data_IF_181175615155
#
_entry.id   IF_181175615155
#
_cell.length_a   1.000
_cell.length_b   1.000
_cell.length_c   1.000
_cell.angle_alpha   90.00
_cell.angle_beta   90.00
_cell.angle_gamma   90.00
#
_symmetry.space_group_name_H-M   'P 1'
#
loop_
_entity.id
_entity.type
_entity.pdbx_description
1 polymer ?
#
# COMPACT_ATOMS: atom_id res chain seq x y z
N UNK A 1 -57.88 -39.71 -73.94
CA UNK A 1 -57.81 -39.42 -72.95
C UNK A 1 -58.08 -40.80 -72.07
N UNK A 2 -57.84 -42.00 -73.05
CA UNK A 2 -58.32 -42.89 -72.24
C UNK A 2 -57.01 -44.23 -72.28
N UNK A 3 -55.81 -43.88 -72.27
CA UNK A 3 -54.89 -45.14 -72.67
C UNK A 3 -53.99 -44.84 -71.35
N UNK A 4 -53.92 -44.02 -70.71
CA UNK A 4 -52.81 -43.92 -69.25
C UNK A 4 -53.50 -44.57 -67.69
N UNK A 5 -54.23 -44.86 -68.09
CA UNK A 5 -55.03 -45.15 -66.65
C UNK A 5 -54.90 -47.01 -66.33
N UNK A 6 -54.19 -47.62 -67.45
CA UNK A 6 -54.34 -49.22 -67.62
C UNK A 6 -52.91 -49.32 -66.71
N UNK A 7 -51.60 -48.13 -67.04
CA UNK A 7 -50.62 -48.99 -66.83
C UNK A 7 -50.11 -48.72 -65.81
N UNK A 8 -50.86 -47.89 -64.75
CA UNK A 8 -50.99 -47.84 -63.28
C UNK A 8 -51.84 -48.59 -62.20
N UNK A 9 -52.71 -49.90 -62.90
CA UNK A 9 -53.21 -50.68 -62.15
C UNK A 9 -52.41 -51.75 -61.78
N UNK A 10 -51.56 -52.08 -63.15
CA UNK A 10 -50.68 -53.35 -63.19
C UNK A 10 -49.36 -53.74 -62.19
N UNK A 11 -49.15 -52.29 -61.84
CA UNK A 11 -48.02 -52.07 -61.28
C UNK A 11 -48.41 -52.11 -59.53
N UNK A 12 -49.57 -51.63 -59.36
CA UNK A 12 -49.96 -52.08 -58.01
C UNK A 12 -49.93 -53.37 -57.33
N UNK A 13 -50.77 -54.11 -58.18
CA UNK A 13 -50.91 -55.19 -57.91
C UNK A 13 -49.57 -56.29 -58.16
N UNK A 14 -48.65 -56.12 -58.56
CA UNK A 14 -47.03 -56.79 -58.65
C UNK A 14 -46.65 -56.65 -57.05
N UNK A 15 -46.91 -55.02 -56.32
CA UNK A 15 -46.02 -55.14 -55.33
C UNK A 15 -46.89 -55.44 -54.21
N UNK A 16 -47.89 -55.71 -54.37
CA UNK A 16 -48.58 -55.99 -53.02
C UNK A 16 -48.09 -58.26 -52.79
N UNK A 17 -48.04 -58.54 -54.00
CA UNK A 17 -47.81 -59.96 -54.07
C UNK A 17 -46.42 -60.11 -53.56
N UNK A 18 -45.09 -59.15 -53.78
CA UNK A 18 -44.11 -59.21 -53.37
C UNK A 18 -43.80 -59.33 -51.91
N UNK A 19 -45.10 -58.26 -51.33
CA UNK A 19 -44.99 -57.82 -49.55
C UNK A 19 -45.58 -58.59 -48.48
N UNK A 20 -46.63 -60.01 -49.61
CA UNK A 20 -46.79 -60.90 -49.02
C UNK A 20 -46.19 -62.27 -48.39
N UNK A 21 -45.39 -62.02 -49.67
CA UNK A 21 -44.17 -63.28 -49.87
C UNK A 21 -43.25 -63.44 -49.18
N UNK A 22 -42.76 -62.19 -48.43
CA UNK A 22 -41.62 -62.12 -47.70
C UNK A 22 -42.37 -62.09 -45.84
N UNK A 23 -43.13 -62.02 -45.85
CA UNK A 23 -43.66 -61.84 -43.98
C UNK A 23 -44.01 -63.29 -43.59
N UNK A 24 -43.87 -64.51 -44.32
CA UNK A 24 -43.54 -66.10 -44.11
C UNK A 24 -42.80 -66.69 -43.79
N UNK A 25 -41.60 -66.10 -43.58
CA UNK A 25 -40.35 -66.73 -43.31
C UNK A 25 -39.36 -66.68 -42.11
N UNK A 26 -40.19 -65.33 -41.61
CA UNK A 26 -39.20 -65.05 -40.05
C UNK A 26 -39.24 -66.07 -39.26
N UNK A 27 -38.59 -67.03 -38.75
CA UNK A 27 -38.36 -67.92 -37.86
C UNK A 27 -38.36 -67.04 -36.46
N UNK A 28 -39.01 -67.54 -35.28
CA UNK A 28 -38.74 -66.96 -33.59
C UNK A 28 -37.45 -67.51 -33.67
N UNK A 29 -36.17 -66.14 -33.48
CA UNK A 29 -35.06 -66.18 -32.61
C UNK A 29 -35.23 -65.30 -32.08
N UNK A 30 -35.31 -65.82 -30.31
CA UNK A 30 -36.02 -65.51 -29.17
C UNK A 30 -34.93 -63.80 -28.99
N UNK A 31 -34.92 -62.68 -28.53
CA UNK A 31 -33.82 -61.42 -28.75
C UNK A 31 -33.11 -62.03 -27.32
N UNK A 32 -31.67 -62.10 -27.94
CA UNK A 32 -30.55 -62.40 -27.12
C UNK A 32 -30.54 -60.97 -26.15
N UNK A 33 -30.64 -61.16 -24.47
CA UNK A 33 -30.39 -59.81 -24.18
C UNK A 33 -29.23 -59.05 -24.16
N UNK A 34 -29.33 -57.93 -25.25
CA UNK A 34 -27.60 -57.13 -25.38
C UNK A 34 -27.79 -56.84 -23.52
N UNK A 35 -26.62 -57.03 -23.39
CA UNK A 35 -26.18 -56.12 -21.82
C UNK A 35 -26.23 -54.37 -22.27
N UNK A 36 -27.47 -53.85 -21.92
CA UNK A 36 -27.76 -52.92 -21.66
C UNK A 36 -26.05 -52.11 -21.08
N UNK A 37 -25.37 -51.47 -21.88
CA UNK A 37 -23.98 -50.54 -21.68
C UNK A 37 -24.48 -49.48 -20.86
N UNK A 38 -24.19 -49.30 -19.32
CA UNK A 38 -24.15 -48.93 -18.33
C UNK A 38 -23.66 -47.39 -19.44
N UNK A 39 -24.63 -46.46 -19.50
CA UNK A 39 -24.31 -45.53 -19.84
C UNK A 39 -22.86 -44.86 -18.51
N UNK A 40 -22.01 -44.75 -19.65
CA UNK A 40 -20.50 -44.19 -19.06
C UNK A 40 -20.73 -42.83 -18.92
N UNK A 41 -20.57 -42.43 -17.04
CA UNK A 41 -20.81 -41.14 -16.60
C UNK A 41 -19.64 -40.39 -17.50
N UNK A 42 -20.40 -38.98 -17.42
CA UNK A 42 -19.38 -38.32 -18.43
C UNK A 42 -18.08 -37.93 -17.42
N UNK A 43 -16.77 -37.63 -17.96
CA UNK A 43 -15.44 -38.00 -17.03
C UNK A 43 -15.58 -36.34 -16.80
N UNK A 44 -15.25 -36.10 -15.47
CA UNK A 44 -15.33 -34.44 -14.60
C UNK A 44 -14.52 -34.83 -13.72
N UNK A 45 -13.36 -33.67 -13.93
CA UNK A 45 -12.62 -33.62 -12.88
C UNK A 45 -13.65 -32.53 -11.47
N UNK A 46 -13.33 -32.84 -10.20
CA UNK A 46 -14.27 -32.27 -9.54
C UNK A 46 -13.30 -31.54 -8.07
N UNK A 47 -13.74 -30.76 -7.49
CA UNK A 47 -13.02 -30.01 -6.20
C UNK A 47 -14.16 -30.05 -5.09
N UNK A 48 -13.34 -30.26 -4.01
CA UNK A 48 -14.60 -30.07 -2.68
C UNK A 48 -14.30 -28.46 -2.33
N UNK A 49 -15.81 -28.33 -1.86
CA UNK A 49 -15.85 -27.28 -1.34
C UNK A 49 -15.54 -27.04 0.01
N UNK A 50 -14.44 -26.30 0.00
CA UNK A 50 -13.06 -25.99 1.62
C UNK A 50 -13.76 -24.97 2.30
N UNK A 51 -13.92 -24.73 3.45
CA UNK A 51 -13.38 -23.98 4.64
C UNK A 51 -12.01 -23.35 4.64
N UNK A 52 -11.73 -22.14 4.09
CA UNK A 52 -10.25 -21.47 4.09
C UNK A 52 -10.24 -20.23 5.50
N UNK A 53 -9.05 -19.47 5.81
CA UNK A 53 -9.18 -18.46 5.98
C UNK A 53 -9.03 -17.33 4.93
N UNK A 54 -10.28 -16.47 4.88
CA UNK A 54 -9.84 -15.41 3.27
C UNK A 54 -10.17 -14.03 3.93
N UNK A 55 -8.91 -13.45 3.50
CA UNK A 55 -9.05 -11.97 3.61
C UNK A 55 -10.27 -11.33 2.70
N UNK A 56 -10.56 -9.95 3.47
CA UNK A 56 -11.28 -9.03 2.84
C UNK A 56 -10.18 -8.19 3.01
N UNK A 57 -10.21 -7.75 1.13
CA UNK A 57 -9.14 -6.61 0.71
C UNK A 57 -9.25 -5.68 -0.11
N UNK A 58 -9.34 -4.62 -0.25
CA UNK A 58 -9.36 -3.37 -0.76
C UNK A 58 -7.93 -3.45 -1.78
N UNK A 59 -8.41 -3.06 -2.99
CA UNK A 59 -7.20 -3.27 -3.79
C UNK A 59 -7.34 -1.71 -4.95
N UNK A 60 -6.14 -0.81 -4.46
CA UNK A 60 -6.33 0.27 -4.93
C UNK A 60 -5.21 0.55 -5.55
N UNK A 61 -5.24 2.16 -6.89
CA UNK A 61 -3.52 2.46 -6.53
C UNK A 61 -3.07 3.80 -5.98
N UNK A 62 -2.42 3.71 -4.73
CA UNK A 62 -1.45 4.86 -4.05
C UNK A 62 -0.70 5.10 -4.91
N UNK A 63 -0.54 7.00 -4.43
CA UNK A 63 0.94 7.36 -4.68
C UNK A 63 1.81 7.71 -2.93
N UNK A 64 3.48 7.15 -2.90
CA UNK A 64 4.11 7.50 -2.28
C UNK A 64 4.19 8.85 -2.53
N UNK A 65 4.26 9.34 -1.03
CA UNK A 65 4.43 10.88 -0.62
C UNK A 65 5.36 11.28 0.65
N UNK A 66 6.80 12.07 0.67
CA UNK A 66 7.79 11.96 2.36
C UNK A 66 6.63 12.13 3.18
N UNK A 67 6.88 11.47 4.38
CA UNK A 67 6.21 11.79 5.68
C UNK A 67 6.06 13.58 6.07
N UNK A 68 7.40 14.38 5.57
CA UNK A 68 7.42 15.59 5.71
C UNK A 68 8.26 15.62 4.85
N UNK A 69 8.28 17.01 4.04
CA UNK A 69 8.73 18.22 2.63
C UNK A 69 9.13 19.05 3.78
N UNK A 70 10.14 19.74 3.47
CA UNK A 70 10.55 21.26 3.73
C UNK A 70 11.12 21.38 2.86
N UNK A 71 10.97 23.15 2.22
CA UNK A 71 11.41 23.56 1.16
C UNK A 71 12.55 24.45 2.15
N UNK A 72 14.22 24.77 2.30
CA UNK A 72 14.64 25.51 2.89
C UNK A 72 14.61 26.98 2.35
N UNK A 73 14.58 28.23 3.14
CA UNK A 73 14.36 29.60 2.03
C UNK A 73 15.12 30.27 3.06
N UNK A 74 16.03 31.15 2.58
CA UNK A 74 16.84 32.39 3.55
C UNK A 74 15.74 33.14 4.13
N UNK A 75 16.23 33.84 5.48
CA UNK A 75 15.45 34.41 6.28
C UNK A 75 15.93 36.15 6.07
N UNK A 76 16.76 36.06 5.48
CA UNK A 76 17.74 37.23 5.80
C UNK A 76 18.49 37.15 4.20
N UNK A 77 18.48 38.78 3.35
CA UNK A 77 19.36 38.63 2.49
C UNK A 77 20.35 38.54 2.40
N UNK A 78 21.15 38.17 1.51
CA UNK A 78 22.47 37.77 1.24
C UNK A 78 23.28 37.26 0.27
N UNK A 79 24.70 36.93 0.56
CA UNK A 79 25.36 36.23 -0.59
C UNK A 79 25.80 34.99 -0.02
N UNK A 80 25.64 33.90 -0.78
CA UNK A 80 25.91 32.46 -0.18
C UNK A 80 27.33 32.27 -0.26
N UNK A 81 28.06 32.21 0.77
CA UNK A 81 29.77 32.00 1.12
C UNK A 81 29.90 30.61 1.26
N UNK A 82 29.23 30.01 1.37
CA UNK A 82 29.56 28.30 1.43
C UNK A 82 28.53 27.31 0.91
N UNK A 83 28.71 25.91 0.80
CA UNK A 83 27.40 25.34 0.48
C UNK A 83 28.11 24.10 1.07
N UNK A 84 27.30 23.48 2.37
CA UNK A 84 28.45 22.49 3.30
C UNK A 84 27.63 21.15 2.85
N UNK A 85 26.96 20.80 2.04
CA UNK A 85 25.96 19.79 1.34
C UNK A 85 26.61 19.60 0.21
N UNK A 86 26.05 18.25 -0.41
CA UNK A 86 25.82 17.89 -1.94
C UNK A 86 23.98 17.54 -2.12
N UNK A 87 23.68 17.27 -3.65
CA UNK A 87 22.54 16.85 -3.90
C UNK A 87 22.00 15.50 -3.72
N UNK A 88 21.05 14.99 -3.02
CA UNK A 88 20.83 13.83 -2.89
C UNK A 88 21.36 13.27 -1.86
N UNK A 89 22.46 13.92 -0.74
CA UNK A 89 22.91 13.68 0.80
C UNK A 89 21.67 13.37 1.83
N UNK A 90 21.73 12.18 2.58
CA UNK A 90 20.92 12.64 3.85
C UNK A 90 21.85 13.37 4.74
N UNK A 91 20.77 14.12 5.68
CA UNK A 91 20.94 15.08 6.79
C UNK A 91 20.47 14.72 7.63
N UNK A 92 20.62 14.94 8.90
CA UNK A 92 19.92 15.14 10.28
C UNK A 92 19.48 16.43 10.53
N UNK A 93 18.88 16.41 11.08
CA UNK A 93 18.34 17.52 11.78
C UNK A 93 19.32 18.65 12.57
N UNK A 94 20.23 19.74 12.11
CA UNK A 94 20.79 20.73 12.92
C UNK A 94 21.82 20.65 11.93
N UNK A 95 21.88 19.95 10.96
CA UNK A 95 22.93 19.61 9.75
C UNK A 95 23.39 21.31 9.33
N UNK A 96 24.42 22.24 8.99
CA UNK A 96 24.92 22.60 8.35
C UNK A 96 24.59 22.60 6.72
N UNK A 97 23.98 23.64 5.92
CA UNK A 97 23.30 23.35 5.25
C UNK A 97 24.33 24.60 3.70
N UNK A 98 23.63 25.56 4.31
CA UNK A 98 24.45 26.89 3.59
C UNK A 98 25.08 27.98 4.81
N UNK A 99 25.44 28.82 4.23
CA UNK A 99 26.37 29.93 5.07
C UNK A 99 26.16 30.97 4.22
N UNK A 100 26.04 32.37 4.35
CA UNK A 100 25.81 33.14 3.90
C UNK A 100 26.59 34.29 3.82
N UNK A 101 27.17 35.56 3.68
CA UNK A 101 28.28 36.10 4.03
C UNK A 101 27.83 36.77 5.57
N UNK A 102 28.53 36.89 6.31
CA UNK A 102 28.03 37.24 7.72
C UNK A 102 28.91 38.45 8.37
N UNK A 103 29.77 39.04 7.53
CA UNK A 103 31.20 40.06 8.00
C UNK A 103 30.02 41.27 8.48
N UNK A 104 29.30 41.85 7.64
CA UNK A 104 28.86 43.31 7.59
C UNK A 104 28.00 42.62 9.33
N UNK A 105 27.63 41.86 9.63
CA UNK A 105 26.15 41.49 10.75
C UNK A 105 27.30 40.87 11.73
N UNK A 106 28.52 40.59 11.68
CA UNK A 106 28.88 40.12 13.12
C UNK A 106 29.92 41.79 13.59
N UNK A 107 30.30 42.71 12.50
CA UNK A 107 30.81 44.03 12.55
C UNK A 107 29.35 44.54 13.51
N UNK A 108 28.45 44.52 12.77
CA UNK A 108 26.85 45.10 13.79
C UNK A 108 27.22 44.64 15.11
N UNK A 109 27.26 43.21 15.47
CA UNK A 109 27.11 42.77 16.81
C UNK A 109 28.32 43.08 17.52
N UNK A 110 29.42 43.31 17.07
CA UNK A 110 30.39 44.08 17.57
C UNK A 110 30.53 45.15 18.39
N UNK A 111 29.56 46.20 17.62
CA UNK A 111 29.16 47.38 17.82
C UNK A 111 28.54 47.49 19.08
N UNK A 112 27.20 46.53 19.12
CA UNK A 112 26.49 46.44 19.78
C UNK A 112 27.09 45.64 21.34
N UNK A 113 27.46 44.92 21.14
CA UNK A 113 28.37 44.41 22.54
C UNK A 113 29.47 45.84 23.14
N UNK A 114 30.37 46.03 22.19
CA UNK A 114 30.48 47.73 22.88
C UNK A 114 29.79 48.54 23.16
N UNK A 115 28.31 49.04 22.86
CA UNK A 115 27.40 49.77 23.24
C UNK A 115 27.19 48.80 24.70
N UNK A 116 26.79 48.02 25.05
CA UNK A 116 26.44 47.26 26.11
C UNK A 116 27.71 47.42 27.19
N UNK A 117 28.95 47.39 26.56
CA UNK A 117 30.11 47.45 28.00
C UNK A 117 30.14 49.03 27.90
N UNK A 118 29.90 50.15 27.50
CA UNK A 118 29.80 50.82 27.30
C UNK A 118 28.99 51.58 28.66
N UNK A 119 27.36 51.11 28.26
CA UNK A 119 26.65 51.74 29.37
C UNK A 119 26.59 50.85 30.82
N UNK A 120 27.18 49.53 30.55
CA UNK A 120 27.39 48.89 31.78
C UNK A 120 27.71 49.95 32.72
N UNK A 121 29.21 50.32 32.01
CA UNK A 121 30.46 51.17 32.92
C UNK A 121 29.67 52.19 33.47
N UNK A 122 29.04 52.80 32.92
CA UNK A 122 28.10 54.16 32.67
C UNK A 122 27.52 53.96 34.50
N UNK A 123 26.35 52.49 34.41
CA UNK A 123 25.77 52.13 35.53
C UNK A 123 26.41 51.99 36.31
N UNK A 124 27.38 51.46 36.38
CA UNK A 124 28.28 50.87 37.24
C UNK A 124 28.59 52.08 38.27
N UNK A 125 29.37 53.17 37.55
CA UNK A 125 29.67 54.46 37.71
C UNK A 125 28.48 55.33 38.62
N UNK A 126 26.93 55.17 37.91
CA UNK A 126 25.77 55.67 38.61
C UNK A 126 25.81 55.17 39.78
N UNK A 127 25.86 53.95 40.32
CA UNK A 127 24.80 53.14 41.38
C UNK A 127 26.28 53.48 42.13
N UNK A 128 27.80 53.29 42.02
CA UNK A 128 28.55 53.55 43.05
C UNK A 128 28.38 55.48 43.83
N UNK A 129 28.20 55.98 42.77
CA UNK A 129 27.71 57.23 43.35
C UNK A 129 26.48 57.61 43.69
N UNK A 130 25.68 57.06 43.42
CA UNK A 130 24.26 56.57 44.55
C UNK A 130 24.55 56.13 46.12
N UNK A 131 25.26 55.22 45.84
CA UNK A 131 25.59 54.70 47.08
C UNK A 131 26.59 55.26 47.68
N UNK A 132 27.59 56.30 47.88
CA UNK A 132 28.00 56.84 48.56
C UNK A 132 26.99 58.52 48.83
N UNK A 133 25.88 58.76 48.09
CA UNK A 133 25.48 59.86 48.58
C UNK A 133 24.50 59.79 49.36
N UNK A 134 23.43 58.28 49.17
CA UNK A 134 22.63 57.93 50.27
C UNK A 134 23.01 58.35 51.81
N UNK A 135 24.16 57.57 52.29
CA UNK A 135 24.56 57.96 53.48
C UNK A 135 24.98 59.18 54.10
N UNK A 136 25.51 59.54 53.11
CA UNK A 136 25.92 61.37 53.08
C UNK A 136 24.07 62.62 53.51
N UNK A 137 23.14 61.69 52.69
CA UNK A 137 22.17 62.81 53.01
C UNK A 137 21.65 62.20 54.14
N UNK A 138 21.67 60.76 54.88
CA UNK A 138 21.62 60.72 56.00
C UNK A 138 21.67 61.20 57.64
N UNK A 139 23.04 61.96 57.08
CA UNK A 139 24.23 62.51 57.79
C UNK A 139 24.05 64.03 57.79
N UNK A 140 22.55 64.60 56.84
CA UNK A 140 22.54 65.72 56.53
C UNK A 140 24.11 66.47 55.77
N UNK A 141 24.70 65.81 55.17
CA UNK A 141 26.26 66.31 54.78
C UNK A 141 25.65 66.60 52.95
N UNK A 142 24.20 66.47 52.68
CA UNK A 142 24.35 66.89 51.45
C UNK A 142 22.19 66.79 51.16
N UNK A 143 21.78 67.43 49.68
CA UNK A 143 20.40 67.71 49.53
C UNK A 143 19.75 66.21 49.33
N UNK A 144 18.38 65.98 49.88
CA UNK A 144 17.83 65.27 49.06
C UNK A 144 17.24 65.36 47.69
N UNK A 145 17.07 66.54 47.66
CA UNK A 145 17.65 66.34 45.41
C UNK A 145 18.54 65.83 45.36
N UNK A 146 19.80 66.15 45.80
CA UNK A 146 20.85 65.46 44.85
C UNK A 146 21.17 63.76 45.32
N UNK A 147 20.42 62.98 45.94
CA UNK A 147 20.60 61.56 46.15
C UNK A 147 19.32 61.28 45.15
N UNK A 148 17.88 62.14 45.33
CA UNK A 148 16.76 61.33 44.18
C UNK A 148 17.25 61.45 42.51
N UNK A 149 18.22 62.68 42.11
CA UNK A 149 19.11 63.02 40.86
C UNK A 149 20.02 61.54 40.60
N UNK A 150 20.62 61.59 41.90
CA UNK A 150 21.64 60.21 41.36
C UNK A 150 20.69 58.84 41.52
N UNK A 151 19.42 58.73 42.26
CA UNK A 151 18.65 57.62 41.76
C UNK A 151 17.99 57.65 41.06
N UNK A 152 17.63 58.70 40.04
CA UNK A 152 16.84 58.78 38.37
C UNK A 152 18.41 58.82 37.50
N UNK A 153 19.67 58.83 37.49
CA UNK A 153 20.44 58.24 37.06
C UNK A 153 21.11 57.37 36.72
N UNK A 154 20.90 56.18 37.63
CA UNK A 154 21.01 55.59 38.11
C UNK A 154 19.51 54.36 37.05
N UNK A 155 18.74 55.06 37.42
CA UNK A 155 17.42 54.43 36.46
C UNK A 155 17.62 54.46 35.34
N UNK A 156 18.32 55.48 34.39
CA UNK A 156 18.32 56.13 33.56
C UNK A 156 19.51 55.23 32.86
N UNK A 157 20.39 55.12 33.19
CA UNK A 157 21.68 54.10 32.88
C UNK A 157 21.05 52.98 32.57
N UNK A 158 20.46 52.19 33.91
CA UNK A 158 19.84 50.71 33.99
C UNK A 158 18.64 50.95 32.71
N UNK A 159 17.56 51.83 32.31
CA UNK A 159 16.86 51.20 31.08
C UNK A 159 17.65 51.61 29.50
N UNK A 160 18.98 52.50 29.88
CA UNK A 160 19.45 52.53 28.12
C UNK A 160 20.54 51.38 28.42
N UNK A 161 21.23 50.43 29.28
CA UNK A 161 21.61 49.46 29.03
C UNK A 161 20.78 48.20 28.62
N UNK A 162 19.59 47.59 29.35
CA UNK A 162 18.33 47.22 28.97
C UNK A 162 17.69 47.57 27.52
N UNK A 163 17.86 48.55 26.68
CA UNK A 163 17.92 48.73 25.45
C UNK A 163 19.06 48.42 24.53
N UNK A 164 19.88 48.75 24.81
CA UNK A 164 21.00 48.20 24.21
C UNK A 164 21.60 46.74 24.08
N UNK A 165 21.21 45.76 25.41
CA UNK A 165 21.09 44.49 25.26
C UNK A 165 19.95 44.34 24.21
N UNK A 166 19.14 44.73 24.19
CA UNK A 166 17.69 44.00 23.29
C UNK A 166 18.04 44.18 22.16
N UNK A 167 19.09 45.42 21.49
CA UNK A 167 19.99 45.62 20.33
C UNK A 167 20.92 44.54 20.13
N UNK A 168 22.07 43.93 20.62
CA UNK A 168 22.75 43.43 20.55
C UNK A 168 22.31 41.89 20.63
N UNK A 169 20.95 41.46 21.26
CA UNK A 169 19.96 40.73 20.90
C UNK A 169 19.69 40.37 19.36
N UNK A 170 19.31 41.08 19.48
CA UNK A 170 18.22 41.69 17.79
C UNK A 170 19.46 41.49 16.41
N UNK A 171 20.41 41.82 16.61
CA UNK A 171 21.75 41.74 16.14
C UNK A 171 22.52 39.96 15.77
N UNK A 172 22.23 39.32 17.33
CA UNK A 172 22.89 38.01 17.78
C UNK A 172 21.86 36.96 16.48
N UNK A 173 20.49 37.51 16.47
CA UNK A 173 19.31 36.67 16.01
C UNK A 173 19.49 36.47 14.44
N UNK A 174 19.77 37.97 13.98
CA UNK A 174 20.29 38.31 12.75
C UNK A 174 20.91 37.25 12.29
N UNK A 175 22.27 37.00 13.03
CA UNK A 175 23.89 36.73 12.54
C UNK A 175 23.21 35.08 12.52
N UNK A 176 22.39 34.53 13.39
CA UNK A 176 22.19 33.30 13.47
C UNK A 176 21.76 32.86 12.48
N UNK A 177 20.56 33.51 11.69
CA UNK A 177 20.28 33.71 10.13
C UNK A 177 20.97 33.18 8.89
N UNK A 178 22.73 33.92 9.02
CA UNK A 178 23.39 33.04 8.12
C UNK A 178 23.87 32.20 8.03
N UNK A 179 23.72 31.21 9.43
CA UNK A 179 23.92 30.12 9.60
C UNK A 179 22.77 29.16 8.93
N UNK A 180 22.46 28.37 7.60
CA UNK A 180 20.90 27.22 7.20
C UNK A 180 21.26 26.34 7.40
N UNK A 181 20.75 25.59 8.49
CA UNK A 181 20.56 24.64 8.81
C UNK A 181 19.23 23.63 8.83
N UNK A 182 19.21 22.38 8.47
CA UNK A 182 18.32 21.18 8.64
C UNK A 182 17.12 21.42 9.49
N UNK A 183 16.25 21.80 9.05
CA UNK A 183 15.11 22.03 10.16
C UNK A 183 14.56 19.95 10.67
N UNK A 184 14.68 19.37 9.63
CA UNK A 184 14.35 18.03 9.70
C UNK A 184 15.58 16.84 9.21
N UNK A 185 15.56 15.65 9.71
CA UNK A 185 16.51 15.14 9.17
C UNK A 185 15.60 14.07 7.69
N UNK A 186 16.75 13.92 6.65
CA UNK A 186 15.96 13.63 5.66
C UNK A 186 16.83 13.83 4.18
N UNK A 187 16.59 13.23 3.39
CA UNK A 187 16.97 13.29 1.77
C UNK A 187 17.06 14.59 1.36
N UNK A 188 18.43 15.75 0.69
CA UNK A 188 18.39 16.74 -0.05
C UNK A 188 18.06 16.42 -1.51
N UNK A 189 16.84 17.31 -1.95
CA UNK A 189 16.87 17.28 -3.16
C UNK A 189 17.71 17.95 -4.23
N UNK A 190 17.51 18.95 -5.42
CA UNK A 190 18.44 19.59 -6.33
C UNK A 190 19.00 20.74 -5.17
N UNK A 191 19.93 21.35 -5.42
CA UNK A 191 20.19 22.72 -4.62
C UNK A 191 20.07 23.75 -6.11
N UNK A 192 19.15 24.45 -5.86
CA UNK A 192 18.82 25.74 -7.02
C UNK A 192 19.93 26.56 -7.29
N UNK A 193 20.64 26.93 -6.18
CA UNK A 193 21.58 28.43 -5.74
C UNK A 193 23.06 27.58 -5.32
N UNK A 194 23.91 28.43 -5.89
CA UNK A 194 25.02 27.94 -5.88
C UNK A 194 26.29 28.89 -4.88
N UNK A 195 27.62 28.65 -4.55
CA UNK A 195 27.96 29.39 -4.09
C UNK A 195 28.02 30.92 -4.88
N UNK A 196 28.28 31.82 -4.42
CA UNK A 196 28.48 33.22 -4.75
C UNK A 196 26.96 33.60 -5.20
N UNK A 197 26.05 32.89 -5.40
CA UNK A 197 24.41 33.46 -5.99
C UNK A 197 24.02 34.44 -4.61
N UNK A 198 23.59 35.44 -5.15
CA UNK A 198 22.41 36.81 -4.32
C UNK A 198 21.39 36.02 -4.05
N UNK A 199 20.63 35.93 -2.65
CA UNK A 199 19.77 35.02 -1.90
C UNK A 199 18.83 36.45 -1.30
N UNK A 200 17.51 36.33 -1.76
CA UNK A 200 16.53 37.25 -0.62
C UNK A 200 15.58 36.93 0.32
N UNK A 201 15.04 37.07 0.63
CA UNK A 201 13.84 36.62 2.00
C UNK A 201 12.50 36.58 0.77
N UNK A 202 12.53 37.57 -0.08
CA UNK A 202 11.10 37.63 -0.96
C UNK A 202 10.96 36.28 -1.93
N UNK A 203 12.24 35.63 -1.72
CA UNK A 203 12.48 34.99 -3.47
C UNK A 203 11.50 33.56 -2.95
N UNK A 204 10.84 33.27 -3.94
CA UNK A 204 10.27 31.99 -4.28
C UNK A 204 10.54 30.46 -4.55
N UNK A 205 11.87 30.77 -4.93
CA UNK A 205 12.36 29.54 -5.08
C UNK A 205 13.28 29.58 -3.98
N UNK A 206 13.25 27.95 -3.43
CA UNK A 206 14.03 27.31 -2.36
C UNK A 206 15.33 26.70 -2.72
N UNK A 207 16.43 27.39 -1.64
CA UNK A 207 17.74 26.74 -1.70
C UNK A 207 17.91 25.24 -2.16
N UNK A 208 17.18 24.06 -1.43
CA UNK A 208 16.62 22.64 -1.23
C UNK A 208 15.43 22.79 -0.67
N UNK A 209 15.19 21.07 -0.89
CA UNK A 209 13.75 20.60 -0.58
C UNK A 209 14.58 19.71 0.26
N UNK A 210 14.06 19.35 1.38
CA UNK A 210 14.79 18.42 2.32
C UNK A 210 13.07 17.17 2.44
N UNK A 211 13.13 16.34 1.95
CA UNK A 211 11.97 15.02 2.58
C UNK A 211 12.23 13.67 3.19
N UNK A 212 11.72 13.45 4.07
CA UNK A 212 11.81 12.78 5.27
C UNK A 212 11.21 11.46 4.18
N UNK A 213 12.43 10.49 4.11
CA UNK A 213 12.07 9.09 3.51
C UNK A 213 12.00 7.80 4.25
N UNK A 214 12.29 7.94 5.18
CA UNK A 214 12.07 6.88 6.86
C UNK A 214 11.62 7.56 7.62
N UNK A 215 10.28 7.30 8.33
CA UNK A 215 9.22 6.34 7.75
C UNK A 215 8.89 7.60 6.14
N UNK A 216 8.08 6.64 5.88
CA UNK A 216 7.11 7.38 4.33
C UNK A 216 5.67 6.87 3.84
N UNK A 217 5.12 7.80 3.84
CA UNK A 217 3.60 7.62 3.27
C UNK A 217 3.01 6.91 1.98
N UNK A 218 2.34 6.17 2.00
CA UNK A 218 1.28 5.84 0.54
C UNK A 218 0.38 6.52 0.80
N UNK A 219 -0.29 7.49 0.41
CA UNK A 219 -1.90 7.95 0.30
C UNK A 219 -2.58 7.20 -0.80
N UNK A 220 -3.57 6.98 -0.81
CA UNK A 220 -4.49 6.14 -1.63
C UNK A 220 -5.69 6.15 -1.18
N UNK A 221 -7.13 6.38 -2.46
CA UNK A 221 -8.90 7.23 -2.32
C UNK A 221 -9.29 5.43 -2.01
N UNK A 222 -9.96 5.72 -1.29
CA UNK A 222 -10.98 4.43 -0.46
C UNK A 222 -12.36 5.01 -0.97
N UNK A 223 -13.50 4.20 -1.28
CA UNK A 223 -14.61 4.55 -1.38
C UNK A 223 -15.35 4.55 -0.46
N UNK A 224 -15.95 5.16 0.25
CA UNK A 224 -16.58 5.93 1.13
C UNK A 224 -17.33 4.80 1.88
N UNK A 225 -18.14 3.68 0.96
CA UNK A 225 -19.17 2.42 1.72
C UNK A 225 -17.84 1.95 2.24
N UNK A 226 -16.81 1.70 2.21
CA UNK A 226 -15.76 1.00 2.92
C UNK A 226 -15.51 1.89 4.65
N UNK A 227 -15.86 2.82 4.73
CA UNK A 227 -16.00 3.93 5.82
C UNK A 227 -15.19 2.76 7.08
N UNK A 228 -16.94 2.50 7.30
CA UNK A 228 -17.50 1.92 8.65
C UNK A 228 -16.96 0.70 8.46
N UNK A 229 -16.73 -0.22 7.88
CA UNK A 229 -15.40 -1.49 7.56
C UNK A 229 -13.98 -1.02 8.36
N UNK A 230 -13.31 -0.20 7.63
CA UNK A 230 -12.10 0.55 7.97
C UNK A 230 -12.14 0.90 9.20
N UNK A 231 -12.78 1.28 9.84
CA UNK A 231 -13.00 2.35 11.37
C UNK A 231 -13.10 0.99 12.31
N UNK A 232 -13.84 -0.08 11.67
CA UNK A 232 -13.77 -0.98 12.79
C UNK A 232 -12.77 -2.35 12.97
N UNK A 233 -12.10 -2.14 11.26
CA UNK A 233 -10.90 -2.98 11.45
C UNK A 233 -9.51 -2.50 12.40
N UNK A 234 -9.75 -1.40 12.12
CA UNK A 234 -8.41 -0.29 12.84
C UNK A 234 -8.48 -0.19 14.48
N UNK A 235 -10.31 -0.28 14.81
CA UNK A 235 -10.55 -0.30 16.34
C UNK A 235 -10.31 -1.56 16.65
N UNK A 236 -10.00 -2.93 15.93
CA UNK A 236 -9.99 -4.23 16.17
C UNK A 236 -8.40 -4.15 16.39
N UNK A 237 -7.40 -3.60 15.85
CA UNK A 237 -6.55 -3.80 15.62
C UNK A 237 -5.73 -2.89 14.41
N UNK A 238 -4.09 -2.97 13.97
CA UNK A 238 -3.53 -2.34 13.03
C UNK A 238 -3.80 -2.89 11.58
N UNK A 239 -4.75 -2.34 10.76
CA UNK A 239 -4.66 -2.28 9.55
C UNK A 239 -3.45 -2.66 8.44
N UNK A 240 -3.05 -3.59 7.89
CA UNK A 240 -1.96 -4.17 7.46
C UNK A 240 -2.43 -3.38 5.75
N UNK A 241 -0.86 -3.05 5.04
CA UNK A 241 -1.67 -2.84 3.88
C UNK A 241 -0.06 -3.28 2.99
N UNK A 242 -0.17 -4.02 1.80
CA UNK A 242 0.95 -4.20 1.31
C UNK A 242 1.19 -3.08 -0.36
N UNK A 243 1.99 -2.85 -0.34
CA UNK A 243 2.08 -1.79 -1.78
C UNK A 243 3.14 -2.78 -2.40
N UNK A 244 2.51 -2.67 -3.61
CA UNK A 244 3.50 -3.45 -5.04
C UNK A 244 3.91 -2.69 -5.90
N UNK A 245 5.07 -2.27 -6.52
CA UNK A 245 5.53 -1.99 -7.84
C UNK A 245 6.65 -2.38 -8.29
N UNK A 246 6.60 -1.88 -9.79
CA UNK A 246 7.27 -2.67 -10.90
C UNK A 246 6.05 -2.76 -12.13
N UNK A 247 6.38 -3.27 -13.07
CA UNK A 247 5.48 -3.64 -14.28
C UNK A 247 5.11 -5.07 -14.11
N UNK A 248 3.34 -4.92 -13.50
CA UNK A 248 2.68 -6.51 -13.77
C UNK A 248 2.90 -6.74 -15.04
N UNK A 249 3.72 -7.28 -15.19
CA UNK A 249 3.74 -8.26 -16.98
C UNK A 249 2.37 -9.29 -16.58
N UNK A 250 1.12 -8.63 -16.43
CA UNK A 250 -0.04 -9.90 -16.73
C UNK A 250 0.44 -10.56 -17.14
N UNK A 251 0.56 -12.11 -16.57
CA UNK A 251 1.20 -13.33 -17.04
C UNK A 251 -0.43 -13.75 -17.16
N UNK A 252 -1.03 -13.33 -18.07
CA UNK A 252 -2.29 -14.23 -18.50
C UNK A 252 -2.20 -15.64 -18.72
N UNK A 253 -2.58 -15.94 -17.52
CA UNK A 253 -2.69 -17.96 -17.95
C UNK A 253 -1.60 -18.59 -17.48
N UNK A 254 -0.70 -18.55 -16.04
CA UNK A 254 -0.05 -20.01 -15.25
C UNK A 254 -0.94 -19.51 -13.77
N UNK A 255 -1.13 -20.73 -13.27
CA UNK A 255 -1.04 -21.20 -11.71
C UNK A 255 -0.05 -21.25 -10.31
N UNK A 256 1.00 -20.44 -11.13
CA UNK A 256 2.24 -20.50 -10.62
C UNK A 256 1.96 -19.21 -9.50
N UNK A 257 1.71 -18.09 -9.95
CA UNK A 257 2.02 -16.96 -9.33
C UNK A 257 1.04 -16.68 -7.73
N UNK A 258 0.33 -17.98 -7.05
CA UNK A 258 -0.55 -17.64 -6.11
C UNK A 258 0.76 -18.09 -4.89
N UNK A 259 1.97 -19.24 -5.07
CA UNK A 259 2.96 -19.52 -4.18
C UNK A 259 3.70 -18.81 -4.05
N UNK A 260 4.56 -17.57 -4.82
CA UNK A 260 5.52 -17.04 -4.67
C UNK A 260 5.41 -15.68 -4.04
N UNK A 261 4.43 -15.94 -2.62
CA UNK A 261 4.59 -15.07 -1.24
C UNK A 261 5.79 -15.67 -0.48
N UNK A 262 6.35 -16.38 -0.42
CA UNK A 262 7.02 -16.96 0.39
C UNK A 262 8.81 -17.17 0.17
N UNK A 263 9.47 -16.26 1.08
CA UNK A 263 10.95 -16.16 0.44
C UNK A 263 11.50 -15.66 -0.55
N UNK A 264 11.78 -14.50 -0.28
CA UNK A 264 13.15 -13.45 -1.20
C UNK A 264 14.11 -13.54 -0.64
N UNK A 265 15.21 -13.75 -1.90
CA UNK A 265 16.57 -13.82 -1.27
C UNK A 265 16.97 -12.79 -1.01
N UNK A 266 17.98 -12.22 -0.26
CA UNK A 266 17.94 -10.53 -0.28
C UNK A 266 19.07 -10.44 -1.20
N UNK A 267 19.79 -11.16 -2.21
CA UNK A 267 20.67 -10.61 -3.05
C UNK A 267 20.61 -11.08 -4.56
N UNK A 268 19.77 -10.57 -4.85
CA UNK A 268 19.18 -10.89 -6.03
C UNK A 268 19.69 -9.74 -7.33
N UNK A 269 20.89 -10.00 -8.11
CA UNK A 269 21.77 -9.61 -8.76
C UNK A 269 20.86 -9.07 -10.17
N UNK A 270 20.81 -7.87 -10.33
CA UNK A 270 20.23 -7.63 -11.58
C UNK A 270 20.21 -7.87 -13.05
N UNK A 271 21.70 -8.74 -13.49
CA UNK A 271 22.09 -8.84 -14.26
C UNK A 271 21.53 -10.43 -14.93
N UNK A 272 21.11 -11.42 -14.22
CA UNK A 272 21.23 -12.75 -14.10
C UNK A 272 19.60 -13.28 -15.51
N UNK A 273 19.94 -13.01 -16.58
CA UNK A 273 18.96 -13.28 -17.87
C UNK A 273 18.04 -14.86 -17.84
N UNK A 274 16.57 -13.93 -17.54
CA UNK A 274 15.26 -14.70 -17.44
C UNK A 274 14.71 -15.43 -16.56
N UNK A 275 14.68 -14.73 -15.20
CA UNK A 275 13.99 -14.93 -14.55
C UNK A 275 12.80 -14.36 -13.79
N UNK A 276 11.70 -14.70 -13.92
CA UNK A 276 10.23 -14.13 -13.59
C UNK A 276 10.91 -12.85 -12.05
N UNK A 277 10.41 -11.48 -12.42
CA UNK A 277 10.90 -10.14 -11.66
C UNK A 277 9.65 -10.49 -10.75
N UNK A 278 9.77 -11.07 -9.74
CA UNK A 278 9.27 -10.97 -8.32
C UNK A 278 8.34 -9.81 -7.79
N UNK A 279 7.41 -9.75 -8.00
CA UNK A 279 6.31 -8.21 -7.34
C UNK A 279 6.96 -7.68 -6.15
N UNK A 280 8.32 -6.79 -5.90
CA UNK A 280 8.29 -6.40 -5.48
C UNK A 280 7.30 -5.61 -4.10
N UNK A 281 7.17 -6.26 -2.99
CA UNK A 281 6.05 -5.84 -1.93
C UNK A 281 6.75 -5.34 -0.64
N UNK A 282 6.64 -4.22 -0.59
CA UNK A 282 6.79 -3.34 0.81
C UNK A 282 5.04 -3.57 1.93
N UNK A 283 5.39 -3.91 3.35
CA UNK A 283 4.43 -3.88 4.49
C UNK A 283 4.37 -2.43 5.00
N UNK A 284 3.28 -1.94 5.03
CA UNK A 284 3.27 -0.49 5.86
C UNK A 284 1.62 -1.36 6.70
N UNK A 285 1.12 0.12 7.78
CA UNK A 285 0.52 0.13 8.51
C UNK A 285 -0.56 1.21 8.01
N UNK A 286 -1.48 1.45 8.11
CA UNK A 286 -3.10 2.52 8.16
C UNK A 286 -2.54 3.67 9.13
N UNK A 287 -2.01 4.62 8.93
CA UNK A 287 -1.61 5.62 9.90
C UNK A 287 -2.74 6.61 10.00
N UNK A 288 -3.46 6.94 9.18
CA UNK A 288 -3.89 8.24 8.80
C UNK A 288 -5.84 7.98 7.89
N UNK A 289 -6.67 8.40 8.12
CA UNK A 289 -7.91 8.67 7.53
C UNK A 289 -8.59 9.70 7.45
N UNK A 290 -8.43 9.97 6.28
CA UNK A 290 -8.93 11.45 5.93
C UNK A 290 -10.64 12.09 6.74
N UNK A 291 -10.87 12.71 7.05
CA UNK A 291 -12.02 13.15 7.90
C UNK A 291 -13.12 14.08 6.82
N UNK A 292 -12.26 14.30 5.39
CA UNK A 292 -13.01 14.46 4.52
C UNK A 292 -13.74 13.78 3.23
N UNK A 293 -14.63 13.87 2.72
CA UNK A 293 -14.81 12.89 1.93
C UNK A 293 -14.90 13.83 0.60
N UNK A 294 -14.42 13.81 -1.03
CA UNK A 294 -14.38 14.11 -1.58
C UNK A 294 -15.61 13.62 -2.40
N UNK A 295 -16.80 14.53 -2.39
CA UNK A 295 -17.45 14.70 -3.34
C UNK A 295 -18.01 14.39 -4.66
N UNK A 296 -16.94 14.58 -5.14
CA UNK A 296 -16.86 14.63 -7.27
C UNK A 296 -16.42 12.84 -6.94
N UNK A 297 -15.60 12.19 -6.38
CA UNK A 297 -15.55 10.70 -6.28
C UNK A 297 -16.00 10.04 -5.60
N UNK A 298 -16.60 10.55 -4.47
CA UNK A 298 -17.29 9.93 -3.39
C UNK A 298 -15.93 9.08 -2.99
N UNK A 299 -15.46 9.57 -2.51
CA UNK A 299 -13.59 8.63 -1.75
C UNK A 299 -13.35 9.57 -0.51
N UNK A 300 -12.52 8.84 0.03
CA UNK A 300 -11.49 9.43 0.89
C UNK A 300 -10.25 8.99 1.03
N UNK A 301 -9.37 9.85 1.68
CA UNK A 301 -7.47 9.94 2.02
C UNK A 301 -7.62 8.56 2.70
N UNK A 302 -6.71 7.76 2.36
CA UNK A 302 -6.03 6.68 3.63
C UNK A 302 -4.41 7.32 3.04
N UNK A 303 -3.80 7.15 4.33
CA UNK A 303 -2.10 7.06 4.62
C UNK A 303 -1.94 5.88 5.27
N UNK A 304 -0.65 5.54 4.47
CA UNK A 304 -0.30 3.90 4.98
C UNK A 304 1.32 4.25 5.30
N UNK A 305 1.63 4.35 6.60
CA UNK A 305 2.96 4.49 7.02
C UNK A 305 3.47 2.78 6.58
N UNK A 306 5.30 3.48 5.86
CA UNK A 306 6.26 2.11 5.21
C UNK A 306 7.32 2.42 5.92
N UNK A 307 8.10 1.69 6.30
CA UNK A 307 9.64 2.19 6.87
C UNK A 307 10.32 2.54 5.77
N UNK A 308 10.12 1.86 4.48
CA UNK A 308 11.45 2.07 3.65
C UNK A 308 12.95 1.78 3.53
N UNK A 309 13.29 0.85 4.41
CA UNK A 309 14.89 0.99 4.79
C UNK A 309 15.97 0.56 3.68
N UNK A 310 15.11 0.31 2.42
CA UNK A 310 16.27 0.06 1.12
C UNK A 310 15.77 1.11 0.14
N UNK A 311 15.12 1.97 0.57
CA UNK A 311 14.50 3.02 -0.54
C UNK A 311 13.67 2.90 -1.89
N UNK A 312 12.96 1.63 -1.43
CA UNK A 312 12.41 0.98 -2.83
C UNK A 312 11.07 2.23 -2.71
N UNK A 313 10.64 2.66 -1.95
CA UNK A 313 9.32 3.93 -2.03
C UNK A 313 10.31 5.19 -2.30
N UNK A 314 10.07 5.88 -3.42
CA UNK A 314 10.60 6.84 -3.54
C UNK A 314 8.95 7.86 -4.08
N UNK A 315 9.04 9.18 -3.15
CA UNK A 315 8.42 10.49 -2.88
C UNK A 315 7.88 10.54 -5.06
N UNK A 316 6.47 10.63 -5.07
CA UNK A 316 5.62 10.79 -6.49
C UNK A 316 5.49 9.39 -7.06
N UNK A 317 6.29 8.24 -6.48
CA UNK A 317 5.74 7.12 -7.45
C UNK A 317 4.34 6.48 -6.95
N UNK A 318 3.97 5.69 -8.31
CA UNK A 318 2.55 5.25 -7.81
C UNK A 318 2.67 3.81 -7.90
N UNK A 319 2.41 3.48 -6.89
CA UNK A 319 2.47 1.96 -5.98
C UNK A 319 0.41 0.93 -6.31
N UNK A 320 0.95 0.04 -6.51
CA UNK A 320 -0.66 -0.88 -6.55
C UNK A 320 -0.71 -1.00 -4.91
N UNK A 321 -1.60 -0.53 -3.74
CA UNK A 321 -1.76 -1.18 -2.85
C UNK A 321 -3.01 -1.67 -2.78
N UNK A 322 -2.63 -2.84 -2.29
CA UNK A 322 -3.94 -3.90 -1.08
C UNK A 322 -3.68 -3.75 0.22
N UNK A 323 -4.77 -3.46 0.61
CA UNK A 323 -5.04 -3.20 2.37
C UNK A 323 -6.35 -3.82 2.61
N UNK A 324 -5.71 -5.44 3.80
CA UNK A 324 -6.71 -6.10 4.47
C UNK A 324 -7.51 -5.74 5.58
N UNK A 325 -8.34 -5.72 5.66
CA UNK A 325 -9.50 -4.97 6.55
C UNK A 325 -9.78 -5.93 7.54
N UNK A 326 -9.66 -7.17 7.15
CA UNK A 326 -10.01 -8.70 8.61
C UNK A 326 -9.92 -9.98 7.67
N UNK A 327 -9.60 -10.75 7.94
CA UNK A 327 -9.34 -12.00 7.61
C UNK A 327 -10.86 -12.90 8.47
N UNK A 328 -11.60 -13.35 7.24
CA UNK A 328 -12.99 -14.58 8.07
C UNK A 328 -11.88 -16.25 7.95
N UNK A 329 -12.81 -16.21 9.07
CA UNK A 329 -11.67 -17.76 9.38
C UNK A 329 -12.36 -19.01 8.74
N UNK A 330 -13.30 -19.05 8.53
CA UNK A 330 -14.68 -19.81 7.79
C UNK A 330 -15.62 -19.51 6.49
N UNK A 331 -14.69 -18.71 5.98
CA UNK A 331 -15.11 -18.75 4.60
C UNK A 331 -15.44 -19.77 3.75
N UNK A 332 -16.45 -20.20 2.77
CA UNK A 332 -16.43 -21.35 1.87
C UNK A 332 -16.00 -21.00 0.89
N UNK A 333 -15.14 -21.58 0.56
CA UNK A 333 -14.51 -21.11 -0.83
C UNK A 333 -14.64 -22.55 -1.80
N UNK A 334 -14.42 -22.08 -3.41
CA UNK A 334 -14.37 -23.11 -4.47
C UNK A 334 -13.54 -22.30 -5.26
N UNK A 335 -12.83 -23.32 -6.28
CA UNK A 335 -11.90 -22.50 -7.15
C UNK A 335 -12.73 -22.08 -7.89
N UNK A 336 -12.18 -20.85 -8.50
CA UNK A 336 -13.12 -19.73 -9.46
C UNK A 336 -13.23 -21.03 -10.75
N UNK A 337 -12.66 -21.12 -11.22
CA UNK A 337 -13.00 -22.45 -12.35
C UNK A 337 -14.27 -23.46 -12.42
N UNK A 338 -14.52 -23.89 -11.43
CA UNK A 338 -16.19 -23.91 -11.20
C UNK A 338 -17.22 -23.68 -11.37
N UNK A 339 -17.13 -22.74 -11.09
CA UNK A 339 -18.44 -21.34 -11.74
C UNK A 339 -18.44 -21.21 -13.10
N UNK A 340 -19.84 -21.08 -13.27
CA UNK A 340 -20.30 -20.76 -14.65
C UNK A 340 -21.16 -19.77 -14.74
N UNK A 341 -21.48 -19.38 -15.78
CA UNK A 341 -22.26 -18.16 -15.57
C UNK A 341 -23.52 -18.35 -16.61
N UNK A 342 -24.70 -18.90 -16.49
CA UNK A 342 -26.38 -19.53 -17.38
C UNK A 342 -27.11 -17.92 -17.12
N UNK A 343 -28.04 -18.74 -18.33
CA UNK A 343 -28.63 -17.61 -18.28
C UNK A 343 -29.65 -17.22 -16.91
N UNK A 344 -29.71 -17.91 -16.09
CA UNK A 344 -30.37 -17.76 -14.26
C UNK A 344 -30.01 -17.40 -13.52
N UNK A 345 -28.67 -16.60 -14.08
CA UNK A 345 -27.35 -16.07 -13.40
C UNK A 345 -26.11 -17.72 -13.23
N UNK A 346 -25.52 -16.93 -11.81
CA UNK A 346 -24.54 -17.99 -11.62
C UNK A 346 -24.94 -19.22 -10.64
N UNK A 347 -23.76 -20.40 -11.75
CA UNK A 347 -24.36 -22.06 -10.59
C UNK A 347 -23.09 -22.44 -10.76
N UNK A 348 -23.60 -23.76 -10.10
CA UNK A 348 -22.00 -24.82 -9.62
C UNK A 348 -22.96 -25.85 -10.26
N UNK A 349 -22.11 -26.46 -10.65
CA UNK A 349 -22.50 -28.29 -10.93
C UNK A 349 -22.05 -28.74 -9.63
N UNK A 350 -23.33 -29.49 -9.09
CA UNK A 350 -23.20 -29.79 -7.77
C UNK A 350 -23.37 -31.19 -7.70
N UNK A 351 -21.93 -32.35 -7.44
CA UNK A 351 -22.13 -33.80 -7.78
C UNK A 351 -23.24 -34.86 -5.98
N UNK A 352 -23.98 -35.41 -6.83
CA UNK A 352 -24.49 -35.80 -5.59
C UNK A 352 -24.30 -37.25 -5.16
N UNK A 353 -24.94 -37.83 -4.17
CA UNK A 353 -23.97 -39.15 -3.97
C UNK A 353 -24.07 -40.49 -4.88
N UNK A 354 -25.19 -40.15 -5.59
CA UNK A 354 -25.44 -40.91 -6.48
C UNK A 354 -25.09 -40.86 -8.24
N UNK A 355 -23.84 -40.11 -7.93
CA UNK A 355 -23.06 -39.71 -9.13
C UNK A 355 -23.98 -38.48 -10.12
N UNK A 356 -24.65 -38.39 -9.90
CA UNK A 356 -25.75 -37.19 -10.77
C UNK A 356 -25.14 -35.74 -10.45
N UNK A 357 -25.03 -35.19 -11.34
CA UNK A 357 -25.01 -33.51 -11.04
C UNK A 357 -26.47 -32.82 -10.94
N UNK A 358 -26.54 -31.90 -10.48
CA UNK A 358 -27.43 -30.64 -9.99
C UNK A 358 -26.57 -29.01 -10.27
N UNK A 359 -27.44 -28.69 -11.34
CA UNK A 359 -26.94 -27.02 -11.52
C UNK A 359 -27.61 -25.99 -9.79
N UNK A 360 -26.94 -25.50 -9.20
CA UNK A 360 -26.85 -25.60 -7.76
C UNK A 360 -27.08 -23.45 -8.18
N UNK A 361 -27.68 -22.82 -8.39
CA UNK A 361 -27.38 -20.94 -8.29
C UNK A 361 -26.65 -20.70 -6.97
N UNK A 362 -25.74 -20.11 -6.93
CA UNK A 362 -24.65 -19.77 -5.95
C UNK A 362 -24.93 -18.28 -5.86
N UNK A 363 -24.66 -17.41 -4.70
CA UNK A 363 -24.38 -15.87 -5.15
C UNK A 363 -22.93 -15.76 -4.49
N UNK A 364 -21.86 -15.26 -5.68
CA UNK A 364 -20.36 -15.22 -5.16
C UNK A 364 -20.55 -13.55 -4.27
N UNK A 365 -19.24 -13.53 -3.26
CA UNK A 365 -19.02 -12.47 -1.99
C UNK A 365 -18.34 -11.73 -2.77
N UNK A 366 -17.04 -12.52 -2.81
CA UNK A 366 -15.68 -12.04 -3.94
C UNK A 366 -14.96 -13.27 -4.35
N UNK A 367 -13.93 -12.42 -5.15
CA UNK A 367 -13.24 -13.58 -6.09
C UNK A 367 -11.66 -12.78 -5.19
N UNK A 368 -10.59 -14.31 -4.58
CA UNK A 368 -9.31 -14.13 -4.06
C UNK A 368 -8.70 -14.66 -4.87
N UNK A 369 -7.48 -14.38 -6.04
CA UNK A 369 -6.89 -15.17 -6.80
C UNK A 369 -7.74 -16.42 -7.62
N UNK A 370 -7.56 -17.59 -7.19
CA UNK A 370 -8.04 -18.91 -8.09
C UNK A 370 -9.00 -19.37 -7.13
N UNK A 371 -9.19 -18.84 -6.00
CA UNK A 371 -10.75 -19.37 -5.19
C UNK A 371 -11.40 -17.87 -5.05
N UNK A 372 -12.88 -18.87 -4.88
CA UNK A 372 -14.01 -17.76 -5.03
C UNK A 372 -14.62 -17.89 -3.44
N UNK A 373 -14.81 -16.70 -2.73
CA UNK A 373 -15.84 -16.85 -1.84
C UNK A 373 -17.15 -16.72 -2.10
N UNK A 374 -17.89 -17.90 -1.54
CA UNK A 374 -19.76 -17.86 -1.57
C UNK A 374 -20.52 -17.37 -0.83
N UNK A 375 -21.46 -16.51 -0.45
CA UNK A 375 -22.23 -15.74 -0.14
C UNK A 375 -23.41 -16.97 0.52
N UNK A 376 -23.42 -17.45 -0.27
CA UNK A 376 -24.62 -18.90 -0.24
C UNK A 376 -25.24 -19.56 -1.11
N UNK A 377 -25.37 -20.73 -1.33
CA UNK A 377 -25.71 -21.54 -2.20
C UNK A 377 -24.96 -23.23 -2.23
N UNK A 378 -23.88 -23.11 -0.93
CA UNK A 378 -22.93 -24.23 -0.91
C UNK A 378 -22.67 -24.47 0.68
N UNK A 379 -22.53 -25.75 0.57
CA UNK A 379 -22.15 -25.99 1.97
C UNK A 379 -20.69 -26.48 2.61
N UNK A 380 -20.25 -26.69 3.74
CA UNK A 380 -19.02 -27.13 3.73
C UNK A 380 -18.32 -28.58 3.35
N UNK A 381 -17.65 -29.00 2.88
CA UNK A 381 -17.62 -30.60 2.22
C UNK A 381 -18.37 -31.24 0.97
N UNK A 382 -19.15 -30.46 0.13
CA UNK A 382 -19.96 -30.72 -1.03
C UNK A 382 -19.00 -31.16 -2.18
N UNK A 383 -19.31 -32.09 -3.09
CA UNK A 383 -18.26 -31.58 -4.40
C UNK A 383 -18.80 -31.13 -5.55
N UNK A 384 -17.96 -30.41 -6.27
CA UNK A 384 -18.56 -29.22 -7.54
C UNK A 384 -17.54 -30.05 -8.44
N UNK A 385 -17.90 -29.52 -9.60
CA UNK A 385 -17.22 -30.10 -10.77
C UNK A 385 -16.59 -28.81 -11.24
N UNK A 386 -15.30 -29.44 -11.41
CA UNK A 386 -14.01 -28.21 -11.70
C UNK A 386 -13.75 -27.95 -13.26
N UNK A 387 -13.91 -29.30 -13.63
CA UNK A 387 -13.85 -29.16 -15.66
C UNK A 387 -14.47 -30.43 -16.13
N UNK A 388 -14.83 -30.63 -17.26
CA UNK A 388 -15.44 -31.39 -17.99
C UNK A 388 -17.23 -30.95 -17.81
N UNK A 389 -17.37 -29.59 -17.07
CA UNK A 389 -18.93 -28.94 -17.23
C UNK A 389 -19.50 -28.41 -18.23
N UNK A 390 -18.97 -28.54 -20.00
CA UNK A 390 -19.80 -28.22 -21.22
C UNK A 390 -20.15 -29.07 -21.75
N UNK A 391 -20.41 -30.72 -21.20
CA UNK A 391 -21.14 -31.62 -21.40
C UNK A 391 -21.93 -32.32 -20.52
N UNK A 392 -22.70 -31.23 -19.70
CA UNK A 392 -23.56 -31.61 -18.33
C UNK A 392 -24.83 -31.34 -18.28
N UNK A 393 -25.76 -31.86 -18.16
CA UNK A 393 -27.38 -31.29 -18.40
C UNK A 393 -27.64 -31.65 -16.86
N UNK A 394 -28.53 -31.68 -15.95
CA UNK A 394 -29.39 -31.46 -14.85
C UNK A 394 -29.50 -33.09 -15.22
N UNK A 395 -29.11 -33.59 -13.69
CA UNK A 395 -29.61 -35.36 -13.88
C UNK A 395 -28.70 -36.14 -14.60
N UNK A 396 -27.75 -35.64 -15.20
CA UNK A 396 -26.46 -36.46 -15.82
C UNK A 396 -25.34 -36.95 -15.10
N UNK A 397 -25.11 -38.17 -15.30
CA UNK A 397 -24.43 -39.50 -14.25
C UNK A 397 -22.80 -38.87 -14.96
N UNK A 398 -22.14 -38.70 -13.92
CA UNK A 398 -20.50 -38.43 -14.06
C UNK A 398 -19.31 -39.60 -13.14
N UNK A 399 -18.75 -39.48 -13.78
CA UNK A 399 -17.20 -40.02 -13.60
C UNK A 399 -16.66 -39.36 -13.33
N UNK A 400 -15.83 -39.48 -12.11
CA UNK A 400 -14.99 -38.81 -11.43
C UNK A 400 -13.68 -39.25 -11.89
N UNK A 401 -13.00 -38.45 -12.74
CA UNK A 401 -11.47 -38.73 -13.03
C UNK A 401 -10.71 -37.83 -12.18
N UNK A 402 -9.82 -38.50 -11.17
CA UNK A 402 -8.58 -37.47 -10.55
C UNK A 402 -8.17 -36.64 -11.27
N UNK A 403 -7.84 -35.60 -10.70
CA UNK A 403 -6.83 -34.62 -11.83
C UNK A 403 -5.27 -34.68 -10.83
N UNK A 404 -4.42 -34.75 -12.24
CA UNK A 404 -2.85 -35.13 -11.96
C UNK A 404 -2.42 -33.92 -10.59
N UNK A 405 -3.22 -32.84 -10.51
CA UNK A 405 -2.54 -31.96 -9.69
C UNK A 405 -3.05 -32.37 -8.20
N UNK A 406 -3.04 -33.50 -7.33
CA UNK A 406 -3.07 -33.63 -5.91
C UNK A 406 -1.39 -34.09 -5.53
N UNK A 407 -1.08 -33.12 -4.71
CA UNK A 407 0.34 -34.23 -4.19
C UNK A 407 0.50 -35.44 -3.33
N UNK A 408 0.46 -36.03 -3.62
CA UNK A 408 0.23 -37.55 -3.32
C UNK A 408 0.46 -37.57 -1.72
N UNK A 409 -0.41 -37.71 -0.48
CA UNK A 409 -0.32 -37.99 0.71
C UNK A 409 0.93 -38.91 1.24
N UNK A 410 2.05 -38.57 1.17
CA UNK A 410 2.92 -39.48 2.17
C UNK A 410 2.61 -39.81 3.39
N UNK A 411 2.02 -40.42 3.70
CA UNK A 411 1.99 -41.42 5.19
C UNK A 411 1.65 -42.23 4.64
N UNK A 412 2.67 -43.46 4.56
CA UNK A 412 2.99 -44.37 4.61
C UNK A 412 4.66 -44.62 4.96
N UNK A 413 4.03 -45.19 6.60
CA UNK A 413 5.73 -45.28 7.27
C UNK A 413 6.21 -46.39 7.07
N UNK A 414 7.29 -46.44 7.04
CA UNK A 414 8.63 -47.98 7.09
C UNK A 414 10.30 -46.64 7.67
N UNK A 415 9.90 -47.19 9.64
CA UNK A 415 10.82 -46.93 9.89
C UNK A 415 12.18 -47.38 9.25
N UNK A 416 13.30 -47.02 9.42
CA UNK A 416 15.11 -47.02 9.20
C UNK A 416 15.09 -47.81 10.40
N UNK A 417 15.58 -49.10 9.99
CA UNK A 417 16.38 -50.30 10.76
C UNK A 417 17.67 -49.57 10.89
N UNK A 418 18.12 -49.19 12.33
CA UNK A 418 19.19 -49.23 12.32
C UNK A 418 20.36 -49.83 12.30
N UNK A 419 21.79 -49.81 11.46
CA UNK A 419 22.78 -50.56 11.61
C UNK A 419 23.54 -50.99 12.71
N UNK A 420 23.78 -52.22 13.01
CA UNK A 420 24.25 -52.96 14.44
C UNK A 420 25.87 -52.77 13.56
N UNK A 421 25.88 -52.60 14.87
CA UNK A 421 28.11 -51.70 15.00
C UNK A 421 29.06 -53.15 15.39
N UNK A 422 29.72 -53.49 14.71
CA UNK A 422 30.48 -54.31 14.48
C UNK A 422 32.07 -53.68 14.12
N UNK A 423 32.96 -53.73 15.55
CA UNK A 423 34.42 -53.98 15.62
C UNK A 423 35.36 -52.85 14.69
#
# INVERSE_FOLDING_TARGET
>A
MRLKFILFAGIALAGLGYVAMRSLSVGDAAPDPRPQKAQAGFPVTVAQVATKPMPVQIATVGRVQPMASVAIQPRIDGVISSVAVQEGQDVAAGDLLFTLDDRALQAALKQSQANVAKDQALLDNAKRNADRLVPLAAKNFTSVQTVDQAKTDVATFEATLLADQAQMQSNQVQLSYTRITAPIAGRLGSINLKLGNSVRQADTTPLVTINQLHPIYVAFSVQQDDLNHLKAAMKAGPVGVAATFGKTRALIGTAAAAQAVATVDPDDDPDNGGQVRTNRQEQGIVAFIDNTIDTASNTFIVKAAFDNPRDRLWPGQFVNVLMTLKVEPNAIVVPTKTIQIGQKGTFVWVVKQDMTVEARSIKINRRVGEDSVIASGLQPGETVVADGQMRLDVGSKVSVVKSADQPADQNGGAAPKAPEAAQ
#
